data_IF_287962857202
#
_entry.id   IF_287962857202
#
_cell.length_a   1.000
_cell.length_b   1.000
_cell.length_c   1.000
_cell.angle_alpha   90.00
_cell.angle_beta   90.00
_cell.angle_gamma   90.00
#
_symmetry.space_group_name_H-M   'P 1'
#
loop_
_entity.id
_entity.type
_entity.pdbx_description
1 polymer ?
#
# COMPACT_ATOMS: atom_id res chain seq x y z
N UNK A 1 0.21 -2.04 -16.90
CA UNK A 1 0.04 -3.35 -17.19
C UNK A 1 -0.11 -3.67 -19.31
N UNK A 2 -0.11 -4.58 -19.62
CA UNK A 2 -0.27 -4.94 -20.90
C UNK A 2 -1.43 -6.52 -20.56
N UNK A 3 -2.13 -6.16 -21.90
CA UNK A 3 -3.03 -6.86 -22.27
C UNK A 3 -3.21 -7.13 -23.27
N UNK A 4 -3.10 -8.56 -23.63
CA UNK A 4 -2.93 -9.32 -24.60
C UNK A 4 -4.36 -9.97 -24.71
N UNK A 5 -4.92 -10.43 -26.42
CA UNK A 5 -6.02 -10.97 -26.36
C UNK A 5 -6.10 -11.13 -28.12
N UNK A 6 -6.81 -12.43 -28.40
CA UNK A 6 -7.11 -13.17 -29.69
C UNK A 6 -8.28 -12.02 -30.38
N UNK A 7 -9.09 -11.54 -29.51
CA UNK A 7 -10.38 -11.00 -29.67
C UNK A 7 -9.95 -9.34 -29.95
N UNK A 8 -11.40 -8.80 -30.41
CA UNK A 8 -11.36 -7.41 -30.98
C UNK A 8 -11.33 -6.36 -29.38
N UNK A 9 -10.71 -5.47 -29.48
CA UNK A 9 -10.58 -4.75 -28.27
C UNK A 9 -11.74 -3.97 -27.18
N UNK A 10 -13.10 -3.98 -28.31
CA UNK A 10 -14.47 -3.54 -27.75
C UNK A 10 -14.95 -4.98 -26.49
N UNK A 11 -14.63 -6.13 -27.45
CA UNK A 11 -15.11 -7.24 -26.45
C UNK A 11 -13.98 -7.58 -25.53
N UNK A 12 -12.57 -7.09 -25.11
CA UNK A 12 -12.34 -6.75 -24.17
C UNK A 12 -12.36 -5.64 -23.16
N UNK A 13 -12.61 -4.38 -23.86
CA UNK A 13 -13.29 -3.63 -22.89
C UNK A 13 -14.73 -3.50 -22.37
N UNK A 14 -15.52 -4.48 -22.79
CA UNK A 14 -17.12 -5.22 -23.24
C UNK A 14 -16.52 -5.89 -20.98
N UNK A 15 -15.88 -6.65 -21.48
CA UNK A 15 -15.04 -7.72 -20.57
C UNK A 15 -14.68 -6.93 -18.69
N UNK A 16 -13.37 -5.81 -19.20
CA UNK A 16 -13.37 -5.20 -18.26
C UNK A 16 -13.99 -4.54 -17.44
N UNK A 17 -15.17 -4.01 -18.56
CA UNK A 17 -16.32 -3.20 -17.72
C UNK A 17 -16.93 -3.63 -16.58
N UNK A 18 -17.12 -5.32 -16.46
CA UNK A 18 -17.55 -5.96 -15.54
C UNK A 18 -17.20 -5.82 -13.97
N UNK A 19 -15.48 -5.30 -14.38
CA UNK A 19 -15.02 -5.98 -13.39
C UNK A 19 -14.79 -4.58 -12.56
N UNK A 20 -15.40 -3.19 -13.17
CA UNK A 20 -15.19 -2.06 -12.61
C UNK A 20 -15.98 -1.75 -11.26
N UNK A 21 -16.91 -2.25 -10.98
CA UNK A 21 -18.09 -2.59 -10.02
C UNK A 21 -17.99 -3.79 -9.61
N UNK A 22 -17.55 -3.88 -8.18
CA UNK A 22 -17.36 -5.33 -7.87
C UNK A 22 -17.97 -5.79 -6.28
N UNK A 23 -18.36 -6.79 -6.25
CA UNK A 23 -19.40 -7.04 -4.87
C UNK A 23 -18.16 -7.49 -3.75
N UNK A 24 -18.15 -7.16 -2.23
CA UNK A 24 -17.37 -7.56 -1.58
C UNK A 24 -17.99 -8.63 -0.78
N UNK A 25 -16.83 -9.80 0.19
CA UNK A 25 -17.50 -10.74 0.45
C UNK A 25 -18.95 -10.97 1.35
N UNK A 26 -19.16 -9.52 1.58
CA UNK A 26 -20.51 -9.19 2.92
C UNK A 26 -21.31 -8.19 2.06
N UNK A 27 -21.03 -8.55 0.90
CA UNK A 27 -22.55 -8.07 -0.12
C UNK A 27 -22.41 -6.12 -0.67
N UNK A 28 -21.28 -5.70 -0.27
CA UNK A 28 -21.08 -4.27 -0.43
C UNK A 28 -20.17 -3.98 -1.72
N UNK A 29 -20.99 -3.31 -2.51
CA UNK A 29 -20.52 -3.00 -4.24
C UNK A 29 -19.37 -1.70 -3.68
N UNK A 30 -18.07 -2.45 -4.12
CA UNK A 30 -17.04 -0.91 -4.41
C UNK A 30 -16.15 -0.93 -5.92
N UNK A 31 -15.96 -0.04 -6.53
CA UNK A 31 -15.02 0.43 -7.55
C UNK A 31 -13.62 -0.03 -6.96
N UNK A 32 -13.21 -1.24 -8.51
CA UNK A 32 -12.26 -1.71 -8.53
C UNK A 32 -11.53 -0.83 -9.21
N UNK A 33 -10.08 -0.60 -8.74
CA UNK A 33 -9.01 0.15 -9.39
C UNK A 33 -8.31 -0.60 -10.48
N UNK A 34 -8.91 -1.57 -11.29
CA UNK A 34 -7.88 -2.81 -12.33
C UNK A 34 -6.95 -1.95 -13.28
N UNK A 35 -7.29 -0.29 -13.15
CA UNK A 35 -6.10 0.23 -13.98
C UNK A 35 -4.75 0.06 -13.11
N UNK A 36 -4.71 0.21 -12.06
CA UNK A 36 -3.74 -0.32 -11.10
C UNK A 36 -3.19 -1.95 -11.45
N UNK A 37 -1.79 -1.51 -11.86
CA UNK A 37 -0.87 -2.92 -12.18
C UNK A 37 -1.13 -4.05 -10.94
N UNK A 38 -0.84 -3.52 -9.33
CA UNK A 38 -0.95 -4.16 -8.36
C UNK A 38 -2.18 -4.84 -8.04
N UNK A 39 -3.45 -3.80 -8.31
CA UNK A 39 -4.74 -4.39 -8.19
C UNK A 39 -5.25 -5.69 -9.16
N UNK A 40 -4.67 -5.53 -10.57
CA UNK A 40 -5.20 -6.08 -11.79
C UNK A 40 -3.90 -7.89 -10.88
N UNK A 41 -2.40 -7.59 -10.91
CA UNK A 41 -2.02 -8.58 -10.54
C UNK A 41 -2.61 -9.55 -9.46
N UNK A 42 -2.78 -8.86 -7.99
CA UNK A 42 -3.44 -9.22 -7.12
C UNK A 42 -4.92 -10.51 -7.74
N UNK A 43 -5.59 -9.80 -8.10
CA UNK A 43 -6.61 -10.61 -8.99
C UNK A 43 -6.55 -11.62 -10.03
N UNK A 44 -5.67 -11.70 -11.28
CA UNK A 44 -5.20 -12.27 -12.01
C UNK A 44 -4.42 -13.37 -11.40
N UNK A 45 -3.86 -13.20 -9.92
CA UNK A 45 -3.53 -14.23 -9.61
C UNK A 45 -4.16 -15.30 -9.10
N UNK A 46 -5.54 -14.97 -8.75
CA UNK A 46 -6.26 -15.97 -8.49
C UNK A 46 -6.60 -16.88 -8.91
N UNK A 47 -7.34 -17.74 -8.51
CA UNK A 47 -7.76 -19.19 -9.43
C UNK A 47 -8.78 -19.32 -10.10
N UNK A 48 -9.60 -18.14 -10.47
CA UNK A 48 -11.01 -17.73 -10.82
C UNK A 48 -10.43 -17.43 -12.56
N UNK A 49 -11.09 -18.69 -13.35
CA UNK A 49 -10.81 -18.16 -14.70
C UNK A 49 -11.58 -17.18 -15.55
N UNK A 50 -12.71 -17.17 -14.77
CA UNK A 50 -13.48 -16.44 -15.75
C UNK A 50 -13.07 -14.64 -15.50
N UNK A 51 -12.22 -14.43 -14.71
CA UNK A 51 -11.30 -13.10 -14.71
C UNK A 51 -10.71 -12.75 -16.25
N UNK A 52 -10.07 -14.08 -16.79
CA UNK A 52 -9.52 -13.94 -18.14
C UNK A 52 -10.45 -13.48 -19.31
N UNK A 53 -11.43 -14.06 -19.40
CA UNK A 53 -12.52 -13.23 -20.13
C UNK A 53 -12.16 -13.70 -21.83
N UNK A 54 -12.26 -12.74 -22.70
CA UNK A 54 -11.27 -12.78 -24.04
C UNK A 54 -9.94 -12.48 -23.73
N UNK A 55 -9.09 -11.86 -22.55
CA UNK A 55 -7.94 -11.87 -22.27
C UNK A 55 -7.10 -13.47 -22.51
N UNK A 56 -5.72 -13.41 -23.22
CA UNK A 56 -5.19 -14.76 -23.15
C UNK A 56 -3.63 -14.43 -22.62
N UNK A 57 -3.35 -13.57 -22.22
CA UNK A 57 -2.31 -13.25 -21.43
C UNK A 57 -2.61 -11.71 -20.89
N UNK A 58 -1.95 -11.41 -19.23
CA UNK A 58 -2.18 -10.36 -18.71
C UNK A 58 -1.07 -10.05 -18.54
N UNK A 59 -0.11 -9.17 -18.36
CA UNK A 59 1.34 -8.80 -17.84
C UNK A 59 1.35 -7.37 -17.02
N UNK A 60 1.89 -7.55 -15.98
CA UNK A 60 1.56 -6.87 -14.59
C UNK A 60 3.10 -6.23 -14.27
N UNK A 61 3.39 -4.88 -14.00
CA UNK A 61 4.68 -4.69 -13.57
C UNK A 61 4.52 -4.90 -11.89
N UNK A 62 5.39 -5.11 -11.26
CA UNK A 62 5.90 -4.62 -9.84
C UNK A 62 7.07 -3.48 -9.48
N UNK A 63 6.48 -2.65 -8.80
CA UNK A 63 7.27 -1.28 -9.13
C UNK A 63 8.30 -1.19 -7.95
N UNK A 64 7.90 -2.29 -6.94
CA UNK A 64 8.95 -2.32 -6.00
C UNK A 64 10.05 -3.33 -6.39
N UNK A 65 9.85 -4.71 -6.71
CA UNK A 65 10.31 -5.92 -6.91
C UNK A 65 11.31 -5.32 -8.47
N UNK A 66 11.16 -4.61 -8.79
CA UNK A 66 10.96 -4.23 -10.53
C UNK A 66 10.96 -5.35 -11.59
N UNK A 67 9.84 -6.40 -11.41
CA UNK A 67 9.86 -6.91 -11.87
C UNK A 67 8.35 -7.08 -12.53
N UNK A 68 8.28 -8.38 -13.87
CA UNK A 68 7.23 -8.63 -14.77
C UNK A 68 6.70 -9.66 -14.12
N UNK A 69 5.17 -9.55 -13.89
CA UNK A 69 4.45 -11.14 -13.63
C UNK A 69 3.27 -11.13 -14.65
N UNK A 70 3.40 -12.47 -15.62
CA UNK A 70 3.00 -12.98 -16.36
C UNK A 70 1.57 -13.65 -16.04
N UNK A 71 0.60 -13.28 -16.33
CA UNK A 71 -1.04 -14.08 -15.82
C UNK A 71 -1.07 -15.15 -17.19
N UNK A 72 -1.98 -15.91 -17.06
CA UNK A 72 -2.58 -16.67 -18.34
C UNK A 72 -3.94 -17.64 -17.89
N UNK A 73 -4.79 -17.91 -18.69
CA UNK A 73 -6.22 -18.54 -17.87
C UNK A 73 -5.51 -20.07 -18.29
N UNK A 74 -6.14 -21.15 -17.59
CA UNK A 74 -5.63 -22.06 -17.31
C UNK A 74 -6.26 -23.43 -18.43
N UNK A 75 -7.60 -22.77 -18.99
CA UNK A 75 -7.97 -23.29 -19.77
C UNK A 75 -8.46 -22.22 -21.11
N UNK A 76 -8.29 -22.64 -22.41
CA UNK A 76 -8.81 -22.36 -23.41
C UNK A 76 -10.46 -21.14 -23.43
N UNK A 77 -11.30 -22.21 -22.45
CA UNK A 77 -12.09 -21.74 -22.48
C UNK A 77 -12.53 -20.77 -20.76
N UNK A 78 -12.73 -19.72 -21.40
CA UNK A 78 -13.30 -19.02 -19.85
C UNK A 78 -14.66 -18.75 -19.41
N UNK A 79 -14.90 -19.16 -18.63
CA UNK A 79 -16.42 -19.27 -18.43
C UNK A 79 -16.98 -18.16 -18.16
N UNK A 80 -18.60 -17.46 -18.40
CA UNK A 80 -19.03 -15.77 -18.24
C UNK A 80 -18.50 -15.44 -16.68
N UNK A 81 -18.40 -14.26 -16.78
CA UNK A 81 -18.07 -13.31 -15.72
C UNK A 81 -19.50 -13.00 -14.84
N UNK A 82 -20.03 -13.35 -14.23
CA UNK A 82 -21.36 -12.70 -13.43
C UNK A 82 -21.26 -11.15 -12.97
N UNK A 83 -21.96 -10.48 -13.46
CA UNK A 83 -22.57 -9.23 -12.71
C UNK A 83 -23.15 -9.19 -11.65
N UNK A 84 -23.37 -8.28 -10.45
CA UNK A 84 -21.83 -8.24 -10.04
C UNK A 84 -21.26 -9.05 -9.56
N UNK A 85 -19.94 -9.06 -10.51
CA UNK A 85 -18.72 -10.35 -10.00
C UNK A 85 -18.35 -9.97 -8.45
N UNK A 86 -18.35 -11.16 -7.51
CA UNK A 86 -18.37 -11.25 -6.18
C UNK A 86 -16.92 -11.55 -5.93
N UNK A 87 -15.96 -10.83 -5.19
CA UNK A 87 -14.73 -11.36 -4.59
C UNK A 87 -15.06 -12.54 -4.12
N UNK A 88 -14.23 -12.94 -4.03
CA UNK A 88 -13.77 -14.03 -2.93
C UNK A 88 -12.64 -13.46 -1.59
N UNK A 89 -12.98 -14.37 -0.57
CA UNK A 89 -11.93 -13.69 0.61
C UNK A 89 -10.89 -13.28 0.40
N UNK A 90 -9.85 -14.67 -0.33
CA UNK A 90 -8.91 -14.41 -0.87
C UNK A 90 -8.61 -13.42 -1.88
N UNK A 91 -9.28 -12.83 -2.68
CA UNK A 91 -9.24 -11.79 -3.05
C UNK A 91 -9.24 -10.66 -2.46
N UNK A 92 -10.12 -10.75 -1.67
CA UNK A 92 -10.50 -9.70 -0.56
C UNK A 92 -9.21 -9.08 0.35
N UNK A 93 -8.50 -10.13 0.60
CA UNK A 93 -7.06 -10.38 1.58
C UNK A 93 -5.89 -9.71 0.32
N UNK A 94 -6.22 -10.08 -0.92
CA UNK A 94 -5.30 -9.86 -1.77
C UNK A 94 -4.79 -8.45 -2.03
N UNK A 95 -6.35 -7.66 -1.97
CA UNK A 95 -6.80 -6.42 -2.51
C UNK A 95 -5.74 -5.52 -1.35
N UNK A 96 -6.75 -5.87 0.18
CA UNK A 96 -6.05 -5.28 1.25
C UNK A 96 -4.56 -5.21 1.05
N UNK A 97 -3.86 -5.92 1.08
CA UNK A 97 -2.25 -6.25 0.76
C UNK A 97 -1.74 -5.40 0.18
N UNK A 98 -2.92 -4.95 -1.14
CA UNK A 98 -2.37 -4.44 -2.18
C UNK A 98 -2.37 -2.81 -1.74
N UNK A 99 -3.86 -2.70 -0.82
CA UNK A 99 -3.68 -1.13 -0.59
C UNK A 99 -2.82 -0.76 0.41
N UNK A 100 -2.34 -1.52 1.43
CA UNK A 100 -1.22 -1.44 2.25
C UNK A 100 0.05 -0.90 1.34
N UNK A 101 0.67 -1.98 0.57
CA UNK A 101 1.72 -2.06 0.11
C UNK A 101 1.89 -0.68 -1.12
N UNK A 102 0.53 0.20 -1.08
CA UNK A 102 0.56 1.51 -1.76
C UNK A 102 1.00 2.74 -0.73
N UNK A 103 0.27 2.27 0.45
CA UNK A 103 0.59 3.74 1.64
C UNK A 103 1.66 3.29 1.87
N UNK A 104 2.76 2.25 1.61
CA UNK A 104 3.84 2.03 1.98
C UNK A 104 4.82 2.81 0.76
N UNK A 105 4.58 2.63 -0.44
CA UNK A 105 5.29 3.63 -1.41
C UNK A 105 4.83 4.98 -1.02
N UNK A 106 3.44 5.41 -1.21
CA UNK A 106 3.45 6.81 -0.71
C UNK A 106 4.34 7.14 0.82
N UNK A 107 4.77 6.63 1.78
CA UNK A 107 5.22 7.16 2.87
C UNK A 107 7.32 6.89 2.19
N UNK A 108 7.54 6.09 1.45
CA UNK A 108 9.19 5.62 0.74
C UNK A 108 9.09 6.96 0.24
N UNK A 109 8.18 7.75 -0.62
CA UNK A 109 8.41 8.66 -1.89
C UNK A 109 7.95 9.91 -0.61
N UNK A 110 7.08 10.37 0.21
CA UNK A 110 7.15 11.27 1.34
C UNK A 110 8.74 11.29 2.13
N UNK A 111 9.10 10.32 2.51
CA UNK A 111 10.73 10.24 3.24
C UNK A 111 11.58 10.61 2.29
N UNK A 112 11.53 10.26 1.17
CA UNK A 112 12.80 10.80 0.30
C UNK A 112 12.74 12.17 -0.14
N UNK A 113 11.42 12.22 -0.06
CA UNK A 113 11.11 13.98 -0.56
C UNK A 113 11.54 15.22 1.09
N UNK A 114 11.20 14.30 2.22
CA UNK A 114 11.01 15.48 3.27
C UNK A 114 12.45 15.07 3.78
N UNK A 115 13.54 13.75 3.75
CA UNK A 115 14.39 13.29 4.37
C UNK A 115 15.39 13.28 3.61
N UNK A 116 15.85 13.74 2.35
CA UNK A 116 16.78 13.19 1.12
C UNK A 116 18.27 12.76 1.65
N UNK A 117 18.86 13.03 2.51
CA UNK A 117 20.12 13.05 3.36
C UNK A 117 19.99 11.41 3.76
N UNK A 118 18.99 10.93 4.45
CA UNK A 118 19.06 9.62 4.97
C UNK A 118 18.96 8.66 3.92
N UNK A 119 18.15 8.30 2.88
CA UNK A 119 18.21 7.87 1.89
C UNK A 119 19.03 7.28 0.88
N UNK A 120 19.73 7.99 0.72
CA UNK A 120 21.28 8.12 -0.22
C UNK A 120 21.01 7.48 -1.55
N UNK A 121 21.24 6.72 -1.99
CA UNK A 121 21.02 6.01 -3.58
C UNK A 121 20.38 4.63 -3.46
N UNK A 122 20.33 4.32 -1.77
CA UNK A 122 19.29 3.40 -1.82
C UNK A 122 18.16 3.02 -3.01
N UNK A 123 17.38 2.03 -3.46
CA UNK A 123 16.21 1.43 -3.93
C UNK A 123 15.36 1.23 -3.01
N UNK A 124 14.04 1.76 -3.79
CA UNK A 124 12.09 1.30 -2.79
C UNK A 124 12.86 -0.41 -2.06
N UNK A 125 13.16 -0.98 -2.98
CA UNK A 125 13.18 -2.53 -2.41
C UNK A 125 14.20 -2.52 -1.55
N UNK A 126 15.40 -1.47 -0.94
CA UNK A 126 16.19 -2.19 0.04
C UNK A 126 15.61 -1.29 1.20
N UNK A 127 14.94 -0.01 1.25
CA UNK A 127 14.24 0.02 2.25
C UNK A 127 12.85 -0.54 2.65
N UNK A 128 12.68 -1.13 1.63
CA UNK A 128 11.26 -2.07 2.01
C UNK A 128 11.12 -2.79 3.27
N UNK A 129 11.96 -3.32 3.60
CA UNK A 129 11.75 -3.59 5.54
C UNK A 129 11.77 -3.12 6.43
N UNK A 130 12.11 -1.45 6.41
CA UNK A 130 12.51 -0.59 7.51
C UNK A 130 11.23 0.00 7.23
N UNK A 131 10.10 0.46 5.81
CA UNK A 131 8.67 0.82 6.09
C UNK A 131 7.97 -0.39 6.51
N UNK A 132 8.02 -1.59 6.64
CA UNK A 132 7.23 -2.35 7.39
C UNK A 132 7.48 -2.33 8.79
N UNK A 133 8.82 -2.39 9.39
CA UNK A 133 8.97 -2.26 10.35
C UNK A 133 8.50 -0.99 10.88
N UNK A 134 8.09 0.17 10.30
CA UNK A 134 7.68 1.72 10.94
C UNK A 134 6.26 1.64 11.11
N UNK A 135 5.36 0.93 10.08
CA UNK A 135 4.39 0.43 9.87
C UNK A 135 3.67 -0.27 11.15
N UNK A 136 4.49 -1.35 11.37
CA UNK A 136 4.22 -2.58 12.88
C UNK A 136 4.31 -1.79 13.95
N UNK A 137 5.68 -0.81 13.80
CA UNK A 137 5.75 -0.06 15.48
C UNK A 137 4.54 0.80 15.50
N UNK A 138 4.39 1.55 14.43
CA UNK A 138 3.32 2.46 14.69
C UNK A 138 1.57 2.16 14.51
N UNK A 139 1.14 0.56 14.10
CA UNK A 139 0.13 -0.16 14.53
C UNK A 139 0.35 -0.51 16.20
N UNK A 140 1.39 -1.08 16.38
CA UNK A 140 1.71 -1.56 18.23
C UNK A 140 1.53 -0.41 19.04
N UNK A 141 1.20 0.88 18.37
CA UNK A 141 0.86 2.01 19.05
C UNK A 141 -0.23 2.06 19.11
N UNK A 142 -0.87 2.01 18.68
CA UNK A 142 -2.85 2.01 17.88
C UNK A 142 -3.03 3.12 16.83
N UNK A 143 -1.98 3.47 16.15
CA UNK A 143 -2.25 4.07 14.86
C UNK A 143 -2.36 3.50 13.53
N UNK A 144 -3.48 2.97 13.57
CA UNK A 144 -3.99 1.84 12.65
C UNK A 144 -4.41 3.06 11.11
N UNK A 145 -4.01 4.40 11.03
CA UNK A 145 -4.60 5.26 10.14
C UNK A 145 -3.05 5.67 9.22
N UNK A 146 -3.68 5.80 7.75
CA UNK A 146 -2.32 6.30 6.83
C UNK A 146 -1.34 7.56 7.97
N UNK A 147 -2.35 8.70 8.06
CA UNK A 147 -1.93 9.93 8.88
C UNK A 147 -1.14 9.32 10.14
N UNK A 148 -1.26 8.59 11.03
CA UNK A 148 -0.72 8.42 12.19
C UNK A 148 1.04 8.04 11.72
N UNK A 149 0.39 6.69 10.85
CA UNK A 149 2.03 5.86 10.03
C UNK A 149 2.69 7.42 9.97
N UNK A 150 2.13 8.11 9.01
CA UNK A 150 3.31 9.37 8.36
C UNK A 150 3.61 10.17 9.76
N UNK A 151 3.04 10.65 10.65
CA UNK A 151 3.50 11.28 12.04
C UNK A 151 4.57 10.49 12.26
N UNK A 152 4.16 9.15 12.84
CA UNK A 152 5.17 8.62 13.08
C UNK A 152 6.67 8.45 12.10
N UNK A 153 6.36 7.88 11.41
CA UNK A 153 7.84 8.05 10.40
C UNK A 153 8.29 9.39 10.81
N UNK A 154 7.38 10.36 10.61
CA UNK A 154 8.44 11.75 10.88
C UNK A 154 9.03 11.97 11.94
N UNK A 155 8.73 11.15 13.18
CA UNK A 155 9.01 11.21 14.47
C UNK A 155 10.43 9.92 14.17
N UNK A 156 10.62 9.25 13.82
CA UNK A 156 11.49 8.21 13.65
C UNK A 156 12.30 9.01 12.72
N UNK A 157 12.34 9.69 11.79
CA UNK A 157 12.81 10.33 10.74
C UNK A 157 13.63 11.68 10.57
N UNK A 158 13.44 12.02 12.40
CA UNK A 158 14.28 13.13 13.02
C UNK A 158 15.10 13.12 14.19
N UNK A 159 14.59 12.22 15.00
CA UNK A 159 15.32 11.51 15.60
C UNK A 159 17.16 10.56 15.75
N UNK A 160 16.69 10.28 14.43
CA UNK A 160 17.88 9.86 13.98
C UNK A 160 18.61 8.37 14.40
N UNK A 161 17.73 7.43 14.17
CA UNK A 161 18.15 6.59 15.05
C UNK A 161 18.49 6.69 16.86
N UNK A 162 18.59 8.12 16.96
CA UNK A 162 18.61 8.34 18.73
C UNK A 162 17.63 7.72 19.60
N UNK A 163 17.44 6.72 20.40
CA UNK A 163 16.92 5.86 21.17
C UNK A 163 15.71 7.38 21.91
N UNK A 164 14.27 6.83 21.71
CA UNK A 164 13.32 7.24 22.26
C UNK A 164 13.78 7.93 24.19
N UNK A 165 14.41 7.07 24.43
CA UNK A 165 14.41 7.41 26.17
C UNK A 165 15.56 8.33 26.40
N UNK A 166 16.38 9.06 25.04
CA UNK A 166 16.91 10.05 25.11
C UNK A 166 15.91 11.17 24.67
N UNK A 167 14.76 10.77 24.76
CA UNK A 167 13.71 12.09 24.31
C UNK A 167 12.35 11.55 25.13
N UNK A 168 12.49 12.03 26.39
CA UNK A 168 11.11 11.48 27.64
C UNK A 168 9.83 11.74 27.27
N UNK A 169 10.03 13.06 26.58
CA UNK A 169 8.65 14.12 26.50
C UNK A 169 8.24 13.39 25.07
N UNK A 170 8.45 12.89 24.34
CA UNK A 170 8.28 12.44 22.74
C UNK A 170 7.71 10.57 23.47
N UNK A 171 8.58 9.72 24.20
CA UNK A 171 8.43 8.69 24.91
C UNK A 171 7.39 8.74 25.26
N UNK A 172 6.74 10.05 26.25
CA UNK A 172 5.57 9.75 27.03
C UNK A 172 4.63 9.79 26.11
N UNK A 173 4.46 10.90 25.15
CA UNK A 173 3.51 10.80 24.34
C UNK A 173 2.95 9.64 23.29
N UNK A 174 3.98 9.20 23.06
CA UNK A 174 3.79 7.92 22.41
C UNK A 174 2.92 6.84 23.37
N UNK A 175 3.82 6.52 24.62
CA UNK A 175 3.83 5.34 25.22
C UNK A 175 2.53 5.29 26.47
N UNK A 176 2.57 6.59 27.22
CA UNK A 176 1.79 6.89 28.04
C UNK A 176 0.28 7.13 28.02
N UNK A 177 -0.62 5.94 28.11
CA UNK A 177 -1.89 6.67 28.69
C UNK A 177 -2.41 8.03 28.79
N UNK A 178 -3.14 8.18 27.92
CA UNK A 178 -3.52 10.04 28.26
C UNK A 178 -5.28 9.90 27.92
N UNK A 179 -6.09 10.53 28.70
CA UNK A 179 -7.11 11.89 27.67
C UNK A 179 -7.07 11.73 26.53
N UNK A 180 -6.12 12.21 25.87
CA UNK A 180 -5.98 12.41 24.57
C UNK A 180 -5.87 11.16 23.54
N UNK A 181 -6.60 11.03 22.67
CA UNK A 181 -6.30 10.09 21.45
C UNK A 181 -5.10 10.14 21.05
N UNK A 182 -4.07 8.62 20.52
CA UNK A 182 -3.13 8.72 20.22
C UNK A 182 -2.38 9.22 18.84
N UNK A 183 -3.62 9.62 18.39
CA UNK A 183 -3.70 10.28 17.32
C UNK A 183 -3.41 11.68 16.96
N UNK A 184 -3.67 12.05 18.18
CA UNK A 184 -3.49 13.48 18.47
C UNK A 184 -1.97 13.65 19.23
N UNK A 185 -2.32 12.58 20.11
CA UNK A 185 -0.70 12.90 20.70
C UNK A 185 0.85 12.54 19.68
N UNK A 186 0.29 11.53 18.53
CA UNK A 186 1.76 11.60 17.50
C UNK A 186 1.88 12.61 16.77
N UNK A 187 1.17 14.04 16.24
CA UNK A 187 1.31 15.19 15.74
C UNK A 187 2.09 16.29 17.04
N UNK A 188 1.65 16.31 18.08
CA UNK A 188 2.36 16.67 19.14
C UNK A 188 3.66 16.13 19.11
N UNK A 189 3.99 15.38 19.00
CA UNK A 189 5.47 14.51 19.33
C UNK A 189 6.26 14.97 18.03
N UNK A 190 5.45 14.94 16.90
CA UNK A 190 6.18 14.84 15.37
C UNK A 190 7.00 16.80 15.29
N UNK A 191 5.78 17.88 15.99
CA UNK A 191 6.41 18.78 16.06
C UNK A 191 7.29 19.02 16.75
N UNK A 192 7.37 18.12 18.60
CA UNK A 192 8.36 18.59 19.31
C UNK A 192 9.87 17.68 18.15
N UNK A 193 9.50 16.92 17.96
CA UNK A 193 11.12 16.26 16.82
C UNK A 193 11.38 17.42 16.17
N UNK A 194 10.68 17.89 15.09
CA UNK A 194 10.87 19.02 14.32
C UNK A 194 11.65 20.25 15.18
N UNK A 195 10.97 20.99 16.20
CA UNK A 195 11.76 21.91 16.90
C UNK A 195 13.36 21.52 17.76
N UNK A 196 13.35 20.02 18.18
CA UNK A 196 14.81 19.54 18.25
C UNK A 196 15.71 19.59 17.24
N UNK A 197 14.98 18.75 15.90
CA UNK A 197 15.63 18.94 14.95
C UNK A 197 16.13 19.98 14.13
N UNK A 198 15.51 21.06 14.40
CA UNK A 198 15.85 22.80 14.32
C UNK A 198 16.92 23.34 14.91
N UNK A 199 16.71 22.89 16.34
CA UNK A 199 17.78 23.31 16.94
C UNK A 199 18.98 22.97 17.55
N UNK A 200 19.65 21.73 16.87
CA UNK A 200 20.52 20.75 16.97
C UNK A 200 20.96 21.71 15.43
N UNK A 201 20.51 22.16 14.36
CA UNK A 201 20.69 22.05 13.46
C UNK A 201 21.49 23.75 13.25
N UNK A 202 21.05 24.68 14.46
CA UNK A 202 21.80 25.97 14.90
C UNK A 202 23.43 25.46 15.22
N UNK A 203 23.96 26.66 14.38
CA UNK A 203 25.41 26.36 14.68
C UNK A 203 25.82 26.89 16.15
#
# INVERSE_FOLDING_TARGET
>A
MLLFSPKPAHEVAQHLRKLLTVELPDGLQVFLRLADAAVAKALFSSNDQRLFGPLSCVVTADSVGATWHRHQPRQPECPDLPIPYRLSAEQSLALDLVDRRRVLLELDAHLLKHFPERHGSETVAERWSMLEQLETEASALGLDNPSGLFYYANVMARLDGSPLGQHPEINRLLHNPSLQPVGERIVLAADLARQWANERGRP
#
